data_IF_416251469753
#
_entry.id   IF_416251469753
#
_cell.length_a   1.000
_cell.length_b   1.000
_cell.length_c   1.000
_cell.angle_alpha   90.00
_cell.angle_beta   90.00
_cell.angle_gamma   90.00
#
_symmetry.space_group_name_H-M   'P 1'
#
loop_
_entity.id
_entity.type
_entity.pdbx_description
1 polymer ?
#
# COMPACT_ATOMS: atom_id res chain seq x y z
N UNK A 1 27.84 -5.72 19.02
CA UNK A 1 28.88 -5.46 18.21
C UNK A 1 28.46 -3.83 17.20
N UNK A 2 28.65 -2.60 17.39
CA UNK A 2 28.52 -1.67 17.15
C UNK A 2 28.55 -0.77 16.02
N UNK A 3 27.19 -0.04 15.57
CA UNK A 3 26.80 1.13 14.33
C UNK A 3 28.30 1.77 14.49
N UNK A 4 29.21 1.64 13.65
CA UNK A 4 30.01 2.38 13.27
C UNK A 4 31.31 2.09 12.05
N UNK A 5 30.58 1.64 10.57
CA UNK A 5 31.61 1.54 9.45
C UNK A 5 30.94 1.50 8.33
N UNK A 6 30.07 3.18 7.54
CA UNK A 6 29.55 2.69 6.62
C UNK A 6 29.31 4.29 6.02
N UNK A 7 30.03 5.30 6.18
CA UNK A 7 30.06 6.39 5.88
C UNK A 7 31.34 7.33 5.72
N UNK A 8 32.05 7.15 4.29
CA UNK A 8 32.91 8.02 4.28
C UNK A 8 33.48 7.67 2.62
N UNK A 9 32.97 8.65 1.88
CA UNK A 9 34.34 9.06 0.78
C UNK A 9 33.07 9.72 0.07
N UNK A 10 32.86 11.00 -0.34
CA UNK A 10 32.82 11.71 -1.11
C UNK A 10 33.66 13.24 -1.47
N UNK A 11 34.13 13.75 -2.42
CA UNK A 11 34.44 14.74 -2.84
C UNK A 11 36.08 15.13 -3.01
N UNK A 12 36.69 15.22 -4.24
CA UNK A 12 37.51 16.03 -4.78
C UNK A 12 37.94 15.44 -6.30
N UNK A 13 37.51 16.39 -7.39
CA UNK A 13 37.63 17.81 -8.11
C UNK A 13 37.21 18.31 -8.69
N UNK A 14 36.96 19.16 -9.25
CA UNK A 14 36.39 20.48 -10.36
C UNK A 14 37.89 20.67 -11.03
N UNK A 15 37.44 20.85 -12.37
CA UNK A 15 37.78 21.45 -13.48
C UNK A 15 38.61 20.92 -14.68
N UNK A 16 38.24 20.93 -15.58
CA UNK A 16 39.30 22.19 -16.77
C UNK A 16 37.64 20.97 -18.46
N UNK A 17 37.06 22.65 -19.05
CA UNK A 17 37.04 22.66 -20.40
C UNK A 17 37.95 22.48 -21.70
N UNK A 18 37.93 21.83 -22.63
CA UNK A 18 38.35 22.20 -23.61
C UNK A 18 37.42 21.49 -24.72
N UNK A 19 36.99 22.60 -25.48
CA UNK A 19 36.27 22.81 -26.77
C UNK A 19 37.14 21.95 -28.08
N UNK A 20 36.84 21.16 -29.00
CA UNK A 20 36.69 21.16 -30.42
C UNK A 20 36.06 20.41 -30.92
N UNK A 21 35.28 21.09 -31.71
CA UNK A 21 34.66 20.98 -32.93
C UNK A 21 35.23 20.71 -34.54
N UNK A 22 34.52 19.32 -35.08
CA UNK A 22 34.51 18.99 -36.14
C UNK A 22 33.82 18.20 -36.77
N UNK A 23 32.57 18.46 -37.59
CA UNK A 23 31.91 18.28 -38.10
C UNK A 23 32.02 16.95 -39.16
N UNK A 24 31.01 15.94 -38.86
CA UNK A 24 30.87 15.23 -40.50
C UNK A 24 29.12 15.02 -39.89
N UNK A 25 28.81 16.04 -40.89
CA UNK A 25 27.28 15.74 -41.50
C UNK A 25 26.92 14.35 -42.24
N UNK A 26 26.62 13.21 -40.89
CA UNK A 26 25.96 12.39 -42.23
C UNK A 26 24.35 11.93 -41.90
N UNK A 27 24.38 12.48 -43.02
CA UNK A 27 22.36 12.41 -43.22
C UNK A 27 22.32 10.89 -43.24
N UNK A 28 21.83 10.77 -41.97
CA UNK A 28 21.51 9.06 -41.67
C UNK A 28 19.70 9.29 -42.15
N UNK A 29 19.45 8.90 -43.22
CA UNK A 29 17.93 8.88 -43.33
C UNK A 29 17.34 7.82 -42.01
N UNK A 30 16.21 8.55 -41.78
CA UNK A 30 15.62 8.08 -40.77
C UNK A 30 14.83 6.58 -41.40
N UNK A 31 15.72 5.72 -41.17
CA UNK A 31 15.26 4.37 -41.42
C UNK A 31 14.15 4.33 -40.42
N UNK A 32 12.91 4.24 -40.90
CA UNK A 32 11.52 4.24 -40.30
C UNK A 32 11.98 2.53 -39.25
N UNK A 33 12.43 2.34 -38.07
CA UNK A 33 13.08 1.22 -37.52
C UNK A 33 11.50 0.71 -37.53
N UNK A 34 11.13 -0.10 -37.91
CA UNK A 34 9.67 -1.02 -37.76
C UNK A 34 10.01 -1.57 -36.04
N UNK A 35 8.74 -1.08 -35.46
CA UNK A 35 8.80 -1.29 -34.35
C UNK A 35 9.12 -2.48 -33.47
N UNK A 36 9.89 -2.52 -32.83
CA UNK A 36 10.72 -4.09 -31.98
C UNK A 36 9.37 -4.75 -31.59
N UNK A 37 8.02 -4.42 -31.95
CA UNK A 37 6.77 -5.08 -30.90
C UNK A 37 6.89 -6.72 -31.30
N UNK A 38 6.96 -7.46 -30.63
CA UNK A 38 6.45 -8.65 -30.69
C UNK A 38 5.02 -9.15 -30.99
N UNK A 39 5.22 -10.03 -31.63
CA UNK A 39 3.25 -10.44 -32.39
C UNK A 39 2.25 -10.64 -31.68
N UNK A 40 1.11 -10.08 -31.49
CA UNK A 40 0.08 -9.90 -30.76
C UNK A 40 -0.67 -11.31 -30.18
N UNK A 41 0.12 -12.48 -30.67
CA UNK A 41 -0.23 -13.96 -29.80
C UNK A 41 0.62 -14.15 -28.94
N UNK A 42 1.81 -13.05 -28.73
CA UNK A 42 2.67 -13.30 -27.64
C UNK A 42 2.16 -12.57 -26.60
N UNK A 43 2.35 -12.78 -24.98
CA UNK A 43 2.01 -12.23 -23.87
C UNK A 43 2.96 -10.79 -24.12
N UNK A 44 2.14 -9.71 -23.32
CA UNK A 44 2.98 -8.51 -23.53
C UNK A 44 4.82 -8.32 -22.74
N UNK A 45 5.10 -7.50 -22.97
CA UNK A 45 6.61 -7.05 -22.45
C UNK A 45 6.40 -5.87 -21.52
N UNK A 46 6.16 -6.03 -20.32
CA UNK A 46 5.48 -5.29 -19.75
C UNK A 46 7.11 -4.32 -19.07
N UNK A 47 6.88 -2.96 -18.92
CA UNK A 47 7.72 -2.00 -17.62
C UNK A 47 6.96 -0.73 -16.66
N UNK A 48 7.92 -1.11 -16.13
CA UNK A 48 6.90 0.20 -15.09
C UNK A 48 7.40 1.57 -15.17
N UNK A 49 6.83 2.57 -15.12
CA UNK A 49 7.38 3.78 -15.41
C UNK A 49 6.56 5.05 -14.62
N UNK A 50 7.43 5.58 -13.73
CA UNK A 50 7.29 6.20 -11.96
C UNK A 50 7.12 7.71 -13.01
N UNK A 51 6.25 8.38 -12.91
CA UNK A 51 6.24 9.80 -13.59
C UNK A 51 6.65 10.73 -12.17
N UNK A 52 7.38 11.71 -12.90
CA UNK A 52 8.08 12.70 -12.31
C UNK A 52 7.87 14.40 -12.46
N UNK A 53 7.82 15.38 -11.42
CA UNK A 53 7.86 16.62 -12.41
C UNK A 53 7.37 16.95 -13.52
N UNK A 54 8.75 16.50 -14.10
CA UNK A 54 9.19 16.90 -15.61
C UNK A 54 8.24 16.00 -16.66
N UNK A 55 7.63 15.32 -16.12
CA UNK A 55 6.82 14.09 -17.03
C UNK A 55 5.11 15.00 -17.03
N UNK A 56 4.57 16.10 -16.30
CA UNK A 56 4.02 16.78 -16.40
C UNK A 56 4.07 18.51 -17.20
N UNK A 57 5.58 18.46 -17.45
CA UNK A 57 5.86 19.74 -18.22
C UNK A 57 5.36 19.29 -19.74
N UNK A 58 4.69 20.18 -20.63
CA UNK A 58 4.32 20.34 -21.99
C UNK A 58 5.14 19.26 -22.77
N UNK A 59 4.91 18.43 -23.41
CA UNK A 59 5.36 17.07 -24.38
C UNK A 59 6.82 16.49 -23.79
N UNK A 60 6.52 16.25 -21.94
CA UNK A 60 7.77 15.49 -21.22
C UNK A 60 7.60 14.14 -20.85
N UNK A 61 6.48 13.77 -21.62
CA UNK A 61 6.50 12.10 -21.58
C UNK A 61 7.31 11.80 -23.05
N UNK A 62 7.64 12.59 -23.64
CA UNK A 62 7.98 11.78 -25.05
C UNK A 62 9.22 11.27 -25.26
N UNK A 63 10.51 11.95 -24.73
CA UNK A 63 11.68 11.34 -24.82
C UNK A 63 11.59 10.12 -23.76
N UNK A 64 10.98 9.79 -22.97
CA UNK A 64 10.63 8.21 -22.23
C UNK A 64 10.08 7.45 -23.71
N UNK A 65 9.07 7.84 -24.08
CA UNK A 65 8.47 7.01 -24.99
C UNK A 65 8.90 6.90 -25.77
N UNK A 66 9.51 7.81 -26.80
CA UNK A 66 10.56 7.21 -27.66
C UNK A 66 11.75 7.14 -27.70
N UNK A 67 12.70 6.78 -26.29
CA UNK A 67 13.35 5.90 -25.91
C UNK A 67 13.24 4.38 -25.78
N UNK A 68 11.69 4.02 -25.27
CA UNK A 68 11.07 2.49 -25.55
C UNK A 68 10.46 2.11 -26.88
N UNK A 69 10.33 3.47 -27.51
CA UNK A 69 9.68 2.86 -28.72
C UNK A 69 10.80 2.45 -29.69
N UNK A 70 12.05 3.03 -29.61
CA UNK A 70 13.23 2.96 -29.99
C UNK A 70 14.42 1.80 -30.13
N UNK A 71 14.32 1.33 -28.39
CA UNK A 71 15.47 0.81 -27.99
C UNK A 71 14.63 -0.39 -27.28
N UNK A 72 13.61 -0.90 -27.19
CA UNK A 72 12.78 -1.93 -26.02
C UNK A 72 11.70 -2.50 -26.91
N UNK A 73 11.53 -3.55 -26.77
CA UNK A 73 10.02 -4.46 -27.01
C UNK A 73 8.83 -3.98 -26.50
N UNK A 74 9.17 -3.23 -25.57
CA UNK A 74 7.72 -2.43 -24.42
C UNK A 74 6.51 -2.52 -25.52
N UNK A 75 5.55 -3.23 -25.15
CA UNK A 75 4.37 -2.66 -25.49
C UNK A 75 3.15 -2.49 -24.20
N UNK A 76 3.27 -2.94 -23.16
CA UNK A 76 2.48 -1.86 -22.02
C UNK A 76 3.77 -1.36 -20.98
N UNK A 77 3.01 -0.19 -20.12
CA UNK A 77 3.82 0.92 -19.71
C UNK A 77 2.58 0.82 -18.40
N UNK A 78 3.32 -0.01 -17.30
CA UNK A 78 2.43 0.31 -16.06
C UNK A 78 2.93 1.25 -15.16
N UNK A 79 1.92 2.32 -15.25
CA UNK A 79 2.51 3.77 -15.14
C UNK A 79 2.15 4.37 -13.65
N UNK A 80 2.71 5.06 -13.02
CA UNK A 80 2.36 5.87 -11.13
C UNK A 80 2.82 6.96 -11.23
N UNK A 81 2.22 7.61 -10.67
CA UNK A 81 2.76 9.23 -10.28
C UNK A 81 3.52 9.25 -8.89
N UNK A 82 4.49 10.02 -9.41
CA UNK A 82 5.45 9.89 -8.26
C UNK A 82 5.96 11.57 -8.14
N UNK A 83 4.87 12.63 -8.32
CA UNK A 83 4.73 13.68 -8.64
C UNK A 83 3.97 14.80 -7.17
N UNK A 84 4.55 15.26 -6.67
CA UNK A 84 3.74 15.73 -5.13
C UNK A 84 2.65 16.56 -6.16
N UNK A 85 1.76 16.59 -5.26
CA UNK A 85 0.44 17.44 -5.78
C UNK A 85 -0.06 17.40 -6.91
N UNK A 86 0.22 16.69 -7.65
CA UNK A 86 -0.60 15.56 -8.86
C UNK A 86 -1.50 14.19 -8.56
N UNK A 87 -2.94 14.50 -8.29
CA UNK A 87 -3.64 14.12 -8.14
C UNK A 87 -4.70 13.08 -9.36
N UNK A 88 -4.76 12.03 -9.18
CA UNK A 88 -5.61 10.99 -10.25
C UNK A 88 -6.64 12.06 -10.56
N UNK A 89 -7.63 12.56 -9.32
CA UNK A 89 -8.45 13.46 -9.66
C UNK A 89 -8.49 14.90 -10.03
N UNK A 90 -7.31 15.55 -10.88
CA UNK A 90 -7.20 16.72 -11.14
C UNK A 90 -7.20 16.61 -12.87
N UNK A 91 -7.85 17.82 -13.38
CA UNK A 91 -8.50 17.81 -14.81
C UNK A 91 -7.08 17.78 -15.12
N UNK A 92 -5.85 18.67 -15.30
CA UNK A 92 -4.59 18.69 -15.94
C UNK A 92 -3.90 17.78 -15.85
N UNK A 93 -4.07 16.76 -14.59
CA UNK A 93 -3.59 15.06 -14.90
C UNK A 93 -3.94 14.50 -15.49
N UNK A 94 -5.45 14.21 -15.76
CA UNK A 94 -6.10 13.69 -16.85
C UNK A 94 -6.04 13.68 -17.93
N UNK A 95 -5.63 15.01 -18.55
CA UNK A 95 -5.30 15.52 -19.46
C UNK A 95 -3.88 15.45 -20.48
N UNK A 96 -3.03 15.18 -19.34
CA UNK A 96 -1.71 14.86 -20.01
C UNK A 96 -1.60 13.47 -19.75
N UNK A 97 -2.21 12.40 -19.14
CA UNK A 97 -1.97 11.02 -19.27
C UNK A 97 -3.06 11.04 -20.22
N UNK A 98 -3.80 11.47 -21.06
CA UNK A 98 -4.37 11.14 -22.19
C UNK A 98 -3.87 11.50 -23.32
N UNK A 99 -2.80 12.87 -23.08
CA UNK A 99 -1.93 12.92 -24.58
C UNK A 99 -0.64 12.28 -24.16
N UNK A 100 -0.55 11.46 -22.76
CA UNK A 100 0.69 10.31 -23.35
C UNK A 100 0.25 8.99 -23.67
N UNK A 101 -0.79 8.60 -23.60
CA UNK A 101 -1.53 7.72 -23.59
C UNK A 101 -1.87 7.59 -25.51
N UNK A 102 -2.11 8.60 -26.06
CA UNK A 102 -2.51 9.30 -27.51
C UNK A 102 -1.00 9.17 -28.13
N UNK A 103 0.34 9.59 -27.78
CA UNK A 103 1.55 9.65 -28.38
C UNK A 103 2.30 8.17 -27.82
N UNK A 104 1.84 7.38 -27.02
CA UNK A 104 2.32 6.16 -26.72
C UNK A 104 1.92 4.89 -27.70
N UNK A 105 0.13 5.05 -28.36
CA UNK A 105 0.13 4.14 -29.07
C UNK A 105 0.36 4.21 -30.58
N UNK A 106 1.13 5.79 -31.21
CA UNK A 106 1.74 5.73 -32.67
C UNK A 106 3.20 5.02 -32.00
N UNK A 107 3.46 4.10 -31.56
CA UNK A 107 4.45 3.11 -31.10
C UNK A 107 4.25 1.80 -30.71
N UNK A 108 2.71 1.63 -30.95
CA UNK A 108 2.54 0.64 -30.27
C UNK A 108 1.98 0.11 -28.86
N UNK A 109 2.87 1.19 -27.90
CA UNK A 109 2.65 1.21 -26.37
C UNK A 109 1.37 1.53 -25.70
N UNK A 110 1.04 0.72 -25.29
CA UNK A 110 0.08 0.76 -24.24
C UNK A 110 0.27 1.58 -22.91
N UNK A 111 -0.74 2.33 -22.45
CA UNK A 111 -0.75 2.82 -20.75
C UNK A 111 -1.51 2.27 -19.78
N UNK A 112 -0.88 1.39 -18.84
CA UNK A 112 -1.75 0.74 -18.12
C UNK A 112 -1.94 2.28 -16.42
N UNK A 113 -2.51 3.03 -16.49
CA UNK A 113 -2.09 4.12 -15.48
C UNK A 113 -2.92 3.53 -14.12
N UNK A 114 -2.02 3.97 -12.91
CA UNK A 114 -2.15 3.85 -11.51
C UNK A 114 -3.60 4.65 -11.47
N UNK A 115 -4.50 4.03 -11.43
CA UNK A 115 -5.92 4.86 -10.98
C UNK A 115 -6.40 4.44 -9.07
N UNK A 116 -5.40 4.16 -8.11
CA UNK A 116 -5.35 3.56 -7.09
C UNK A 116 -6.26 4.84 -6.09
N UNK A 117 -6.96 4.63 -5.53
CA UNK A 117 -7.30 5.92 -4.36
C UNK A 117 -6.23 6.67 -3.76
N UNK A 118 -5.51 5.94 -3.58
CA UNK A 118 -4.10 6.21 -2.80
C UNK A 118 -3.44 7.35 -3.70
N UNK A 119 -3.38 7.74 -4.40
CA UNK A 119 -3.08 8.77 -5.65
C UNK A 119 -4.57 9.94 -5.59
N UNK A 120 -5.42 9.74 -4.57
CA UNK A 120 -6.97 10.86 -4.47
C UNK A 120 -6.62 11.12 -3.04
N UNK A 121 -6.46 10.40 -1.81
CA UNK A 121 -6.70 10.52 -0.56
C UNK A 121 -6.63 11.80 -0.10
N UNK A 122 -6.85 13.27 -0.81
CA UNK A 122 -7.17 14.21 -0.10
C UNK A 122 -8.60 14.79 -1.27
N UNK A 123 -8.58 14.17 -1.74
CA UNK A 123 -9.79 14.37 -2.64
C UNK A 123 -10.97 13.50 -1.60
N UNK A 124 -10.71 12.16 -1.40
CA UNK A 124 -10.97 11.31 -0.67
C UNK A 124 -11.70 12.22 0.93
N UNK A 125 -10.41 12.17 1.37
CA UNK A 125 -10.36 13.54 2.82
C UNK A 125 -11.49 14.55 2.71
N UNK A 126 -11.76 15.24 1.75
CA UNK A 126 -12.56 16.33 1.61
C UNK A 126 -13.62 15.97 1.34
N UNK A 127 -14.39 14.74 0.21
CA UNK A 127 -15.67 13.99 0.62
C UNK A 127 -16.02 13.50 1.31
N UNK A 128 -15.30 12.60 2.00
CA UNK A 128 -15.10 12.06 3.65
C UNK A 128 -14.41 11.36 4.64
N UNK A 129 -14.64 13.10 5.32
CA UNK A 129 -13.84 13.02 6.49
C UNK A 129 -13.80 12.54 7.43
N UNK A 130 -15.03 11.69 7.54
CA UNK A 130 -15.21 10.65 8.74
C UNK A 130 -15.19 9.29 8.38
N UNK A 131 -14.62 9.04 7.31
CA UNK A 131 -14.11 7.38 6.40
C UNK A 131 -12.67 7.74 6.26
N UNK A 132 -12.01 8.17 7.35
CA UNK A 132 -10.29 7.59 7.21
C UNK A 132 -10.08 6.18 7.77
N UNK A 133 -9.18 5.50 7.71
CA UNK A 133 -8.29 5.04 8.44
C UNK A 133 -7.39 5.07 9.26
N UNK A 134 -7.80 4.58 11.09
CA UNK A 134 -7.23 4.89 11.70
C UNK A 134 -6.35 3.67 12.35
N UNK A 135 -5.75 3.97 13.09
CA UNK A 135 -4.32 3.37 13.33
C UNK A 135 -4.98 2.64 15.28
N UNK A 136 -5.46 2.06 15.88
CA UNK A 136 -5.57 1.54 17.42
C UNK A 136 -4.29 1.63 18.05
N UNK A 137 -3.73 2.44 19.41
CA UNK A 137 -3.19 1.87 20.04
C UNK A 137 -3.42 1.26 21.14
N UNK A 138 -2.36 0.16 21.67
CA UNK A 138 -3.06 -0.16 22.83
C UNK A 138 -2.14 0.14 23.65
N UNK A 139 -2.11 0.68 25.26
CA UNK A 139 -1.29 1.09 25.89
C UNK A 139 -1.51 1.24 27.23
N UNK A 140 -0.41 -0.17 28.28
CA UNK A 140 -1.17 -0.13 29.63
C UNK A 140 -0.09 1.18 30.44
N UNK A 141 -0.51 1.31 31.43
CA UNK A 141 0.01 1.85 32.51
C UNK A 141 -1.10 1.36 33.36
N UNK A 142 0.11 1.38 34.96
CA UNK A 142 0.03 1.10 36.18
C UNK A 142 -1.33 2.12 37.02
N UNK A 143 -2.18 1.65 37.52
CA UNK A 143 -2.51 2.55 38.51
C UNK A 143 -2.74 2.41 39.91
N UNK A 144 -1.87 3.47 40.05
CA UNK A 144 -1.32 4.15 41.39
C UNK A 144 -2.40 4.65 42.10
N UNK A 145 -1.82 5.11 43.56
CA UNK A 145 -2.81 5.68 44.37
C UNK A 145 -2.19 7.13 44.43
N UNK A 146 -2.31 7.67 43.28
CA UNK A 146 -2.44 8.86 42.39
C UNK A 146 -3.59 9.50 42.34
N UNK A 147 -4.26 10.70 41.94
CA UNK A 147 -5.22 10.94 41.59
C UNK A 147 -5.31 10.68 40.07
N UNK A 148 -4.60 11.02 39.70
CA UNK A 148 -4.35 10.48 37.99
C UNK A 148 -3.00 10.08 37.17
N UNK A 149 -3.33 9.13 36.47
CA UNK A 149 -1.82 9.16 35.78
C UNK A 149 -1.97 9.51 33.87
N UNK A 150 -0.96 10.21 33.43
CA UNK A 150 -1.02 10.67 32.28
C UNK A 150 -0.35 9.81 31.48
N UNK A 151 -0.54 9.83 30.19
CA UNK A 151 0.14 9.05 28.97
C UNK A 151 0.13 9.65 27.86
N UNK A 152 1.33 9.95 27.02
CA UNK A 152 1.07 10.57 25.68
C UNK A 152 1.14 9.80 24.94
N UNK A 153 0.53 9.30 23.72
CA UNK A 153 0.40 8.27 22.71
C UNK A 153 0.81 8.74 21.48
N UNK A 154 2.04 8.68 20.66
CA UNK A 154 2.20 9.12 19.51
C UNK A 154 1.21 8.82 18.43
N UNK A 155 0.85 9.28 17.61
CA UNK A 155 0.86 9.06 15.78
C UNK A 155 2.05 8.37 15.12
N UNK A 156 2.01 7.75 14.05
CA UNK A 156 3.28 7.55 13.03
C UNK A 156 2.39 8.61 11.79
N UNK A 157 3.84 8.86 11.56
CA UNK A 157 4.23 9.44 9.89
C UNK A 157 4.10 8.25 9.20
N UNK A 158 3.56 7.96 8.60
CA UNK A 158 3.96 6.42 7.18
C UNK A 158 4.06 6.30 6.21
N UNK A 159 5.00 5.97 5.45
CA UNK A 159 5.06 6.39 3.71
C UNK A 159 5.19 4.83 3.16
N UNK A 160 5.28 5.35 1.80
CA UNK A 160 5.53 4.10 1.00
C UNK A 160 5.93 4.44 -0.16
N UNK A 161 5.78 3.80 -1.15
CA UNK A 161 6.58 4.13 -2.61
C UNK A 161 5.63 4.89 -3.54
N UNK A 162 3.82 5.47 -3.06
CA UNK A 162 3.07 6.29 -3.43
C UNK A 162 3.55 6.98 -2.58
N UNK A 163 3.66 7.57 -1.39
CA UNK A 163 4.12 8.60 -0.87
C UNK A 163 5.20 9.26 -0.73
N UNK A 164 6.38 8.52 -0.39
CA UNK A 164 7.79 8.76 -0.37
C UNK A 164 7.90 10.25 -0.96
N UNK A 165 7.50 10.64 -2.21
CA UNK A 165 8.08 11.78 -2.92
C UNK A 165 6.08 12.20 -3.46
N UNK A 166 5.30 12.41 -2.08
CA UNK A 166 4.49 12.93 -2.30
C UNK A 166 4.17 12.87 -0.61
N UNK A 167 3.02 13.98 -0.59
CA UNK A 167 1.96 13.56 0.93
C UNK A 167 2.21 11.89 1.76
N UNK A 168 2.68 11.86 2.81
CA UNK A 168 3.07 11.13 3.61
C UNK A 168 1.20 10.70 4.03
N UNK A 169 1.10 9.02 4.54
CA UNK A 169 0.00 9.36 5.75
C UNK A 169 0.09 9.62 6.79
N UNK A 170 -0.19 11.02 6.66
CA UNK A 170 0.35 11.65 8.22
C UNK A 170 -0.52 11.51 9.10
N UNK A 171 -0.63 11.24 10.23
CA UNK A 171 -2.08 11.42 11.65
C UNK A 171 -2.35 12.70 11.15
N UNK A 172 -3.80 12.97 11.06
CA UNK A 172 -4.80 13.86 11.34
C UNK A 172 -5.60 14.53 12.53
N UNK A 173 -5.48 13.65 13.34
CA UNK A 173 -6.20 13.37 14.98
C UNK A 173 -6.47 12.09 15.42
N UNK A 174 -6.76 12.29 16.94
CA UNK A 174 -7.06 11.07 17.74
C UNK A 174 -7.87 10.99 18.49
N UNK A 175 -8.72 10.19 18.69
CA UNK A 175 -10.15 9.97 19.50
C UNK A 175 -9.42 8.95 21.01
N UNK A 176 -9.66 9.07 22.33
CA UNK A 176 -9.70 8.10 22.73
C UNK A 176 -11.02 6.86 22.53
N UNK A 177 -10.72 6.00 22.61
CA UNK A 177 -11.60 4.73 21.89
C UNK A 177 -12.52 3.69 22.80
N UNK A 178 -11.39 3.60 24.62
CA UNK A 178 -11.87 2.46 25.15
C UNK A 178 -10.38 2.60 26.16
N UNK A 179 -10.59 2.64 27.68
CA UNK A 179 -10.05 2.10 28.55
C UNK A 179 -10.43 1.03 29.64
N UNK A 180 -9.52 -0.45 29.54
CA UNK A 180 -10.41 -1.41 30.42
C UNK A 180 -8.99 -1.23 31.52
N UNK A 181 -9.83 -1.82 33.43
CA UNK A 181 -8.83 -1.84 34.19
C UNK A 181 -8.99 -3.48 34.52
N UNK A 182 -7.61 -4.09 34.64
CA UNK A 182 -7.63 -5.52 35.26
C UNK A 182 -6.49 -5.91 36.12
N UNK A 183 -6.72 -6.78 36.92
CA UNK A 183 -5.55 -7.36 37.70
C UNK A 183 -4.85 -8.25 36.64
N UNK A 184 -3.18 -8.43 36.82
CA UNK A 184 -2.62 -10.04 35.93
C UNK A 184 -2.07 -10.75 36.98
N UNK A 185 -2.20 -12.05 36.45
CA UNK A 185 -1.71 -13.19 37.06
C UNK A 185 -0.48 -13.59 36.12
N UNK A 186 -0.10 -14.84 37.06
CA UNK A 186 0.87 -15.37 36.21
C UNK A 186 1.30 -16.02 34.79
N UNK A 187 -0.50 -15.88 34.11
CA UNK A 187 -0.38 -16.44 32.89
C UNK A 187 -1.04 -15.46 32.38
N UNK A 188 -1.68 -14.55 32.34
CA UNK A 188 -1.82 -13.09 31.46
C UNK A 188 -3.04 -12.46 32.40
N UNK A 189 -3.80 -11.95 32.13
CA UNK A 189 -5.18 -11.02 32.01
C UNK A 189 -6.25 -12.16 33.23
N UNK A 190 -6.43 -11.60 34.15
CA UNK A 190 -7.51 -12.36 34.97
C UNK A 190 -8.95 -12.11 34.18
N UNK A 191 -9.38 -12.54 33.39
CA UNK A 191 -10.65 -12.28 32.77
C UNK A 191 -12.08 -11.86 33.82
N UNK A 192 -12.07 -12.46 34.66
CA UNK A 192 -12.90 -12.00 35.70
C UNK A 192 -12.76 -10.25 36.07
N UNK A 193 -11.41 -10.10 35.86
CA UNK A 193 -11.42 -8.33 36.16
C UNK A 193 -11.30 -7.62 35.74
N UNK A 194 -11.56 -7.63 34.41
CA UNK A 194 -11.79 -7.05 33.51
C UNK A 194 -12.34 -5.71 33.29
N UNK A 195 -12.62 -4.74 33.39
CA UNK A 195 -13.87 -3.80 33.97
C UNK A 195 -13.64 -2.32 32.98
N UNK A 196 -14.39 -1.84 31.81
CA UNK A 196 -14.58 -0.86 31.54
C UNK A 196 -14.49 0.52 32.64
N UNK A 197 -13.12 1.75 32.23
CA UNK A 197 -13.15 2.16 33.06
C UNK A 197 -12.75 3.45 31.72
N UNK A 198 -13.50 3.68 30.68
CA UNK A 198 -13.44 4.53 30.08
C UNK A 198 -13.82 6.23 29.83
N UNK A 199 -15.24 5.86 31.16
CA UNK A 199 -15.51 7.19 31.82
C UNK A 199 -14.73 7.90 32.51
N UNK A 200 -13.11 7.06 33.17
CA UNK A 200 -12.48 7.51 34.05
C UNK A 200 -11.30 8.25 33.17
N UNK A 201 -11.35 8.12 32.48
CA UNK A 201 -10.37 9.16 30.96
C UNK A 201 -10.70 10.37 30.56
N UNK A 202 -9.68 11.09 30.80
CA UNK A 202 -10.08 12.34 29.72
C UNK A 202 -8.89 12.00 28.63
N UNK A 203 -9.29 12.94 27.35
CA UNK A 203 -8.34 12.84 26.39
C UNK A 203 -8.40 14.67 26.41
N UNK A 204 -7.02 14.90 25.50
CA UNK A 204 -7.10 16.21 25.05
C UNK A 204 -5.71 16.38 23.96
N UNK A 205 -6.23 16.95 22.80
CA UNK A 205 -4.99 16.68 21.99
C UNK A 205 -4.06 17.65 22.23
N UNK A 206 -2.67 16.97 22.25
CA UNK A 206 -1.38 18.11 22.46
C UNK A 206 -0.41 18.38 21.68
N UNK A 207 -1.01 17.70 20.39
CA UNK A 207 -0.18 18.05 19.28
C UNK A 207 -0.70 18.05 18.13
N UNK A 208 -0.50 17.96 16.60
CA UNK A 208 -1.05 17.60 15.32
C UNK A 208 -1.11 16.06 15.45
N UNK A 209 0.17 15.66 16.09
CA UNK A 209 0.51 13.64 16.01
C UNK A 209 0.51 13.04 16.91
N UNK A 210 -0.28 13.60 18.25
CA UNK A 210 -0.29 12.65 19.21
C UNK A 210 -1.21 13.37 20.32
N UNK A 211 -1.73 12.17 20.86
CA UNK A 211 -2.57 12.31 21.87
C UNK A 211 -2.52 12.06 23.35
N UNK A 212 -2.93 12.83 24.40
CA UNK A 212 -2.47 12.79 25.59
C UNK A 212 -3.60 12.24 26.29
N UNK A 213 -3.97 11.25 27.27
CA UNK A 213 -5.15 10.90 28.16
C UNK A 213 -4.18 10.89 29.88
N UNK A 214 -5.50 11.24 30.14
CA UNK A 214 -5.41 11.23 31.55
C UNK A 214 -5.91 9.89 32.08
N UNK A 215 -5.58 9.09 32.86
CA UNK A 215 -6.93 8.09 33.68
C UNK A 215 -6.69 8.33 35.20
N UNK A 216 -7.69 8.40 35.66
CA UNK A 216 -8.50 9.21 36.94
C UNK A 216 -8.11 7.54 38.13
N UNK A 217 -7.41 7.76 39.10
CA UNK A 217 -6.84 6.48 39.62
C UNK A 217 -8.19 6.59 41.31
N UNK A 218 -8.61 5.77 41.20
CA UNK A 218 -9.33 5.23 42.41
C UNK A 218 -9.01 4.38 43.57
N UNK A 219 -9.90 4.29 44.66
CA UNK A 219 -9.55 3.12 45.67
C UNK A 219 -9.88 1.74 45.21
N UNK A 220 -10.56 2.11 44.48
CA UNK A 220 -11.38 1.27 43.16
C UNK A 220 -10.29 -0.30 42.03
N UNK A 221 -9.36 0.82 41.53
CA UNK A 221 -8.99 0.70 40.44
C UNK A 221 -7.14 0.91 40.87
N UNK A 222 -7.01 1.03 42.17
CA UNK A 222 -5.57 1.13 42.84
C UNK A 222 -5.02 -0.55 42.88
N UNK A 223 -3.69 -0.51 42.48
CA UNK A 223 -3.10 -1.66 42.51
C UNK A 223 -3.29 -2.36 40.79
N UNK A 224 -4.12 -2.36 40.31
CA UNK A 224 -4.58 -2.77 38.30
C UNK A 224 -3.68 -2.19 37.60
N UNK A 225 -3.77 -2.47 36.21
CA UNK A 225 -3.05 -2.28 35.47
C UNK A 225 -4.38 -1.67 34.43
N UNK A 226 -4.52 -0.39 33.69
CA UNK A 226 -5.16 0.05 32.97
C UNK A 226 -4.73 -0.24 31.55
N UNK A 227 -5.44 -0.77 30.24
CA UNK A 227 -5.05 -0.41 29.01
C UNK A 227 -5.76 0.55 28.63
N UNK A 228 -5.43 1.54 28.19
CA UNK A 228 -6.05 2.76 26.95
C UNK A 228 -5.70 2.50 25.85
N UNK A 229 -7.02 2.44 25.08
CA UNK A 229 -6.98 2.43 24.07
C UNK A 229 -7.49 3.59 22.70
N UNK A 230 -6.54 3.69 22.23
CA UNK A 230 -6.91 5.33 21.85
C UNK A 230 -6.79 4.89 20.03
N UNK A 231 -7.59 5.76 19.14
CA UNK A 231 -7.61 5.51 17.58
C UNK A 231 -7.06 6.86 16.97
N UNK A 232 -6.04 6.84 15.84
CA UNK A 232 -4.98 7.71 15.29
C UNK A 232 -5.74 7.96 13.90
N UNK A 233 -6.59 8.86 13.35
CA UNK A 233 -6.87 8.41 11.56
C UNK A 233 -5.44 8.90 11.11
N UNK A 234 -5.73 8.59 9.38
CA UNK A 234 -4.58 8.88 8.75
C UNK A 234 -4.68 9.41 7.65
N UNK A 235 -3.84 10.23 6.82
CA UNK A 235 -4.36 10.50 5.60
C UNK A 235 -4.71 9.10 4.58
N UNK A 236 -5.40 8.55 4.64
CA UNK A 236 -5.62 7.18 3.88
C UNK A 236 -7.11 7.46 4.31
N UNK A 237 -8.12 6.67 2.65
CA UNK A 237 -9.46 6.28 3.00
C UNK A 237 -9.60 5.04 4.04
N UNK A 238 -10.70 4.74 4.48
CA UNK A 238 -10.62 3.79 5.42
C UNK A 238 -10.97 2.65 4.26
N UNK A 239 -10.52 1.85 4.56
CA UNK A 239 -10.51 0.35 3.89
C UNK A 239 -11.82 -0.12 3.86
N UNK A 240 -12.57 -0.17 5.22
CA UNK A 240 -14.26 -0.88 5.39
C UNK A 240 -15.06 0.60 5.40
N UNK A 241 -14.57 1.80 4.69
CA UNK A 241 -15.33 2.41 3.94
C UNK A 241 -16.68 2.48 3.23
N UNK A 242 -17.65 2.88 3.62
CA UNK A 242 -19.30 2.38 2.58
C UNK A 242 -19.05 3.20 1.36
N UNK A 243 -18.30 4.35 1.12
CA UNK A 243 -17.92 4.86 0.00
C UNK A 243 -16.75 4.39 -0.83
N UNK A 244 -15.39 3.55 -0.30
CA UNK A 244 -14.51 3.49 -0.79
C UNK A 244 -14.55 3.06 -2.50
N UNK A 245 -15.47 2.09 -2.36
CA UNK A 245 -15.23 1.19 -3.92
C UNK A 245 -16.54 2.50 -4.70
N UNK A 246 -17.24 2.54 -4.55
CA UNK A 246 -17.90 4.18 -5.66
C UNK A 246 -16.98 4.91 -5.54
N UNK A 247 -16.31 5.54 -4.66
CA UNK A 247 -15.02 6.62 -4.98
C UNK A 247 -14.32 5.97 -6.05
N UNK A 248 -13.45 4.46 -6.16
CA UNK A 248 -13.01 3.95 -6.87
C UNK A 248 -13.21 4.08 -8.47
N UNK A 249 -14.75 3.28 -8.72
CA UNK A 249 -15.19 3.69 -9.83
C UNK A 249 -15.78 5.04 -10.27
N UNK A 250 -15.98 5.86 -9.98
CA UNK A 250 -15.91 7.13 -9.55
C UNK A 250 -14.86 7.77 -10.72
N UNK A 251 -13.10 7.44 -10.28
CA UNK A 251 -11.83 7.65 -10.82
C UNK A 251 -11.77 6.97 -11.60
N UNK A 252 -12.05 5.82 -11.69
CA UNK A 252 -12.10 5.21 -13.24
C UNK A 252 -12.89 5.49 -14.56
N UNK A 253 -13.88 5.49 -14.02
CA UNK A 253 -15.55 6.24 -14.55
C UNK A 253 -14.77 7.70 -15.64
N UNK A 254 -13.86 8.54 -14.72
CA UNK A 254 -13.68 9.74 -14.99
C UNK A 254 -12.29 9.70 -15.85
N UNK A 255 -11.88 8.76 -16.54
CA UNK A 255 -11.04 8.27 -17.48
C UNK A 255 -11.69 7.17 -18.53
N UNK A 256 -12.88 7.21 -18.77
CA UNK A 256 -13.30 6.38 -19.59
C UNK A 256 -12.53 6.12 -21.03
N UNK A 257 -13.27 8.21 -21.47
CA UNK A 257 -12.44 8.88 -22.67
C UNK A 257 -11.37 8.74 -23.26
N UNK A 258 -10.42 8.27 -21.90
CA UNK A 258 -8.88 8.40 -22.10
C UNK A 258 -8.85 7.22 -22.79
N UNK A 259 -7.62 6.73 -23.58
CA UNK A 259 -7.66 5.49 -24.42
C UNK A 259 -6.21 5.26 -24.13
N UNK A 260 -6.23 4.57 -22.47
CA UNK A 260 -5.75 3.91 -22.00
C UNK A 260 -6.01 2.32 -22.07
N UNK A 261 -4.56 1.48 -22.09
CA UNK A 261 -4.56 0.17 -22.49
C UNK A 261 -5.07 -0.91 -21.42
N UNK A 262 -5.69 -0.01 -20.02
CA UNK A 262 -6.18 -0.71 -18.95
C UNK A 262 -5.69 0.12 -17.54
N UNK A 263 -5.39 -0.02 -16.36
CA UNK A 263 -4.62 0.52 -15.11
C UNK A 263 -4.22 -0.22 -14.01
N UNK A 264 -2.99 -0.01 -13.36
CA UNK A 264 -2.72 -0.72 -12.84
C UNK A 264 -2.67 -0.54 -10.92
N UNK A 265 -2.75 -1.50 -10.38
CA UNK A 265 -3.05 -1.13 -8.35
C UNK A 265 -1.75 -1.43 -8.20
N UNK A 266 -0.41 -0.97 -7.16
CA UNK A 266 0.71 -1.91 -6.76
C UNK A 266 0.38 -2.10 -5.37
N UNK A 267 0.41 -3.03 -5.03
CA UNK A 267 0.81 -3.71 -3.60
C UNK A 267 -0.40 -2.76 -2.71
N UNK A 268 -1.54 -3.13 -3.20
CA UNK A 268 -2.90 -2.27 -2.06
C UNK A 268 -2.55 -3.11 -0.84
N UNK A 269 -3.39 -2.37 0.25
CA UNK A 269 -3.09 -2.43 1.61
C UNK A 269 -3.44 -1.68 2.10
N UNK A 270 -3.41 -1.87 3.62
CA UNK A 270 -3.55 -0.56 4.93
C UNK A 270 -1.87 0.19 4.56
N UNK A 271 -1.79 0.99 4.98
CA UNK A 271 -0.59 2.08 5.03
C UNK A 271 0.99 0.83 5.79
N UNK A 272 1.92 1.03 4.58
CA UNK A 272 2.80 -0.07 5.25
C UNK A 272 3.37 0.41 6.60
N UNK A 273 4.02 -0.71 7.66
CA UNK A 273 4.54 -0.67 8.75
C UNK A 273 5.52 -1.60 8.63
N UNK A 274 6.75 -0.68 8.15
CA UNK A 274 8.19 -1.57 7.96
C UNK A 274 8.56 -2.27 8.90
N UNK A 275 8.34 -2.13 10.13
CA UNK A 275 8.67 -2.85 11.38
C UNK A 275 7.41 -3.42 12.38
N UNK A 276 6.53 -3.51 11.27
CA UNK A 276 5.56 -4.33 11.85
C UNK A 276 4.75 -3.80 12.89
N UNK A 277 5.14 -4.51 13.62
CA UNK A 277 4.05 -4.28 14.75
C UNK A 277 4.52 -5.61 16.06
N UNK A 278 5.61 -5.47 16.52
CA UNK A 278 6.68 -6.53 17.57
C UNK A 278 5.92 -6.88 18.72
N UNK A 279 5.22 -5.64 19.04
CA UNK A 279 5.23 -5.47 20.54
C UNK A 279 3.42 -6.09 20.74
N UNK A 280 2.43 -6.23 19.23
CA UNK A 280 1.27 -6.75 18.87
C UNK A 280 0.60 -5.84 19.77
N UNK A 281 0.39 -4.63 19.69
CA UNK A 281 -0.06 -3.75 20.51
C UNK A 281 -1.14 -2.11 19.71
N UNK A 282 -0.53 -2.41 18.57
CA UNK A 282 -1.35 -1.63 17.46
C UNK A 282 -1.98 -2.57 16.07
N UNK A 283 -3.04 -2.08 16.29
CA UNK A 283 -3.80 -2.56 14.93
C UNK A 283 -4.55 -1.81 14.05
N UNK A 284 -4.87 -1.85 12.83
CA UNK A 284 -5.76 -1.25 11.84
C UNK A 284 -7.31 -1.53 12.27
N UNK A 285 -8.57 -0.16 12.67
CA UNK A 285 -9.19 0.16 13.45
C UNK A 285 -10.16 1.14 12.70
N UNK A 286 -11.67 0.93 13.02
CA UNK A 286 -12.28 1.95 12.46
C UNK A 286 -13.50 1.66 12.91
N UNK A 287 -14.65 2.68 12.76
CA UNK A 287 -15.90 2.24 13.10
C UNK A 287 -16.29 0.86 11.92
N UNK A 288 -16.25 1.18 10.93
CA UNK A 288 -17.03 0.29 9.59
C UNK A 288 -16.27 -0.67 9.92
N UNK A 289 -15.12 -0.90 10.12
CA UNK A 289 -13.98 -2.23 9.93
C UNK A 289 -14.89 -3.13 11.95
N UNK A 290 -15.08 -2.58 12.90
CA UNK A 290 -15.37 -2.88 14.33
C UNK A 290 -16.92 -3.04 13.70
N UNK A 291 -17.77 -2.42 12.82
CA UNK A 291 -19.14 -3.06 12.70
C UNK A 291 -19.09 -4.24 11.96
N UNK A 292 -18.24 -4.44 10.63
CA UNK A 292 -18.36 -5.40 10.29
C UNK A 292 -17.54 -6.74 10.70
N UNK A 293 -16.63 -6.46 11.74
CA UNK A 293 -16.41 -7.36 12.77
C UNK A 293 -17.26 -7.86 13.47
N UNK A 294 -18.09 -7.01 13.85
CA UNK A 294 -19.34 -7.26 14.89
C UNK A 294 -20.11 -8.17 14.04
N UNK A 295 -20.51 -7.92 13.03
CA UNK A 295 -21.60 -8.78 11.82
C UNK A 295 -20.94 -10.17 11.23
N UNK A 296 -19.92 -10.29 11.34
CA UNK A 296 -18.96 -11.67 10.76
C UNK A 296 -18.83 -12.61 11.83
N UNK A 297 -18.35 -12.01 13.03
CA UNK A 297 -18.51 -12.76 14.25
C UNK A 297 -19.93 -13.24 15.39
N UNK A 298 -20.55 -12.76 14.93
CA UNK A 298 -22.32 -12.83 15.43
C UNK A 298 -22.23 -12.31 16.68
N UNK A 299 -21.46 -10.70 16.86
CA UNK A 299 -21.77 -10.15 17.52
C UNK A 299 -20.19 -8.96 18.82
N UNK A 300 -19.42 -10.04 18.07
CA UNK A 300 -17.98 -9.89 19.06
C UNK A 300 -17.54 -8.19 18.74
N UNK A 301 -17.13 -7.65 19.84
CA UNK A 301 -16.37 -6.20 20.33
C UNK A 301 -15.13 -6.30 19.74
N UNK A 302 -14.64 -5.54 19.17
CA UNK A 302 -13.33 -5.81 18.17
C UNK A 302 -12.18 -5.03 19.12
N UNK A 303 -12.71 -4.06 19.68
CA UNK A 303 -11.93 -3.40 21.16
C UNK A 303 -11.51 -4.28 21.92
N UNK A 304 -12.56 -5.38 22.57
CA UNK A 304 -12.60 -6.00 23.90
C UNK A 304 -11.52 -7.51 22.82
N UNK A 305 -11.64 -7.54 21.89
CA UNK A 305 -10.81 -8.38 21.17
C UNK A 305 -9.91 -8.37 21.15
N UNK A 306 -9.17 -6.89 20.51
CA UNK A 306 -7.74 -6.46 20.45
C UNK A 306 -7.22 -6.27 21.88
N UNK A 307 -7.73 -6.55 22.84
CA UNK A 307 -7.67 -6.41 24.18
C UNK A 307 -6.94 -7.73 24.46
N UNK A 308 -7.75 -9.07 23.84
CA UNK A 308 -7.17 -10.67 23.96
C UNK A 308 -6.47 -10.87 23.09
N UNK A 309 -6.67 -10.16 21.90
CA UNK A 309 -5.26 -10.30 21.15
C UNK A 309 -3.74 -9.97 21.50
N UNK A 310 -4.04 -9.23 21.84
CA UNK A 310 -2.57 -8.41 22.51
C UNK A 310 -2.14 -9.06 23.49
N UNK A 311 -2.81 -9.30 24.78
CA UNK A 311 -2.59 -9.45 26.28
C UNK A 311 -2.68 -10.51 26.68
N UNK A 312 -3.46 -10.86 25.87
CA UNK A 312 -4.04 -13.14 26.31
C UNK A 312 -4.89 -12.99 27.73
N UNK A 313 -5.91 -13.60 28.31
CA UNK A 313 -6.21 -13.80 29.15
C UNK A 313 -6.70 -15.28 29.59
N UNK A 314 -6.59 -15.30 30.81
CA UNK A 314 -6.23 -16.74 31.63
C UNK A 314 -7.24 -17.66 30.84
N UNK A 315 -7.28 -18.79 30.53
CA UNK A 315 -8.55 -19.99 30.04
C UNK A 315 -9.04 -19.43 28.67
N UNK A 316 -8.69 -18.32 28.00
CA UNK A 316 -9.43 -17.86 27.03
C UNK A 316 -8.52 -18.00 25.96
N UNK A 317 -7.33 -18.88 26.07
CA UNK A 317 -6.50 -19.14 24.39
C UNK A 317 -7.21 -19.48 23.51
N UNK A 318 -8.43 -20.41 23.44
CA UNK A 318 -9.25 -20.93 22.14
C UNK A 318 -9.79 -19.73 21.71
N UNK A 319 -10.47 -18.97 22.50
CA UNK A 319 -10.95 -17.05 21.79
C UNK A 319 -10.14 -16.44 21.57
N UNK A 320 -8.65 -16.18 21.37
CA UNK A 320 -7.58 -15.33 21.12
C UNK A 320 -7.80 -15.89 20.23
N UNK A 321 -7.18 -17.25 19.70
CA UNK A 321 -6.51 -17.67 18.42
C UNK A 321 -7.91 -17.25 17.48
N UNK A 322 -9.39 -17.50 17.72
CA UNK A 322 -10.45 -17.46 17.10
C UNK A 322 -10.49 -16.20 16.62
N UNK A 323 -9.97 -15.09 17.79
CA UNK A 323 -10.13 -13.63 17.58
C UNK A 323 -9.32 -12.74 16.29
N UNK A 324 -8.05 -13.58 16.61
CA UNK A 324 -6.71 -13.60 15.43
C UNK A 324 -7.03 -13.96 14.38
N UNK A 325 -8.21 -15.31 14.41
CA UNK A 325 -8.02 -15.56 12.68
C UNK A 325 -8.97 -15.17 11.88
N UNK A 326 -10.03 -14.44 13.06
CA UNK A 326 -10.94 -13.89 12.71
C UNK A 326 -11.06 -12.37 11.85
N UNK A 327 -10.07 -11.62 12.69
CA UNK A 327 -9.47 -10.45 12.06
C UNK A 327 -8.90 -10.43 11.11
N UNK A 328 -7.91 -11.50 11.20
CA UNK A 328 -6.63 -11.67 9.79
C UNK A 328 -7.92 -12.00 8.70
N UNK A 329 -8.34 -12.81 8.54
CA UNK A 329 -9.53 -13.00 7.54
C UNK A 329 -10.41 -12.14 7.17
N UNK A 330 -11.26 -11.25 7.95
CA UNK A 330 -12.14 -10.07 7.58
C UNK A 330 -11.56 -9.17 6.85
N UNK A 331 -10.00 -8.54 7.14
CA UNK A 331 -8.94 -8.12 6.56
C UNK A 331 -8.47 -8.55 5.01
N UNK A 332 -7.96 -9.53 5.22
CA UNK A 332 -7.56 -10.18 3.73
C UNK A 332 -9.28 -10.28 2.67
N UNK A 333 -9.92 -10.91 2.91
CA UNK A 333 -11.71 -10.59 2.44
C UNK A 333 -11.91 -9.31 1.94
N UNK A 334 -12.01 -8.16 2.72
CA UNK A 334 -12.11 -6.71 2.34
C UNK A 334 -10.81 -6.42 1.21
N UNK A 335 -9.66 -6.98 1.36
CA UNK A 335 -8.38 -6.33 0.49
C UNK A 335 -8.63 -7.02 -0.41
N UNK A 336 -9.12 -8.07 -1.11
CA UNK A 336 -9.39 -8.88 -1.87
C UNK A 336 -10.77 -8.48 -2.36
N UNK A 337 -11.70 -7.93 -1.75
CA UNK A 337 -12.79 -7.08 -2.71
C UNK A 337 -12.93 -6.33 -3.50
N UNK A 338 -11.59 -5.18 -2.58
CA UNK A 338 -11.42 -4.47 -3.34
C UNK A 338 -10.48 -4.32 -4.26
N UNK A 339 -9.96 -4.94 -4.63
CA UNK A 339 -8.99 -5.48 -5.69
C UNK A 339 -9.77 -5.84 -6.95
N UNK A 340 -10.61 -7.13 -5.90
CA UNK A 340 -11.79 -7.54 -7.41
C UNK A 340 -12.70 -6.71 -7.77
N UNK A 341 -13.19 -5.43 -6.97
CA UNK A 341 -14.12 -4.51 -7.44
C UNK A 341 -12.96 -3.40 -9.09
N UNK A 342 -11.94 -3.35 -8.06
CA UNK A 342 -11.00 -2.72 -9.17
C UNK A 342 -10.75 -3.53 -10.69
N UNK A 343 -10.51 -4.96 -10.25
CA UNK A 343 -10.52 -5.78 -11.54
C UNK A 343 -11.29 -5.43 -12.37
N UNK A 344 -12.81 -6.06 -12.25
CA UNK A 344 -14.25 -5.61 -12.58
C UNK A 344 -14.63 -4.46 -13.21
N UNK A 345 -14.05 -3.23 -12.32
CA UNK A 345 -14.40 -1.91 -12.77
C UNK A 345 -13.84 -1.88 -14.47
N UNK A 346 -12.36 -1.79 -14.15
CA UNK A 346 -11.82 -2.01 -15.03
C UNK A 346 -12.22 -2.74 -16.64
N UNK A 347 -12.10 -4.12 -16.50
CA UNK A 347 -13.17 -4.65 -17.59
C UNK A 347 -14.51 -4.30 -17.99
N UNK A 348 -14.85 -3.43 -17.20
CA UNK A 348 -16.69 -3.20 -17.39
C UNK A 348 -15.82 -1.54 -18.73
N UNK A 349 -15.09 -0.79 -17.91
CA UNK A 349 -14.77 0.43 -18.59
C UNK A 349 -14.46 0.07 -20.20
N UNK A 350 -12.93 0.03 -19.95
CA UNK A 350 -12.13 -0.45 -21.08
C UNK A 350 -11.93 -2.32 -22.08
N UNK A 351 -12.99 -2.83 -21.66
CA UNK A 351 -13.10 -3.72 -22.54
C UNK A 351 -12.50 -5.05 -21.55
N UNK A 352 -12.49 -6.15 -22.18
CA UNK A 352 -11.64 -7.94 -21.60
C UNK A 352 -10.56 -7.49 -21.90
N UNK A 353 -9.80 -7.28 -22.59
CA UNK A 353 -8.72 -7.16 -23.14
C UNK A 353 -7.96 -6.04 -21.96
N UNK A 354 -8.50 -5.11 -21.76
CA UNK A 354 -7.56 -3.53 -20.92
C UNK A 354 -7.17 -4.28 -19.63
N UNK A 355 -5.71 -4.18 -19.87
CA UNK A 355 -4.96 -4.93 -18.51
C UNK A 355 -5.13 -4.03 -17.32
N UNK A 356 -5.11 -5.17 -16.38
CA UNK A 356 -5.21 -4.82 -14.70
C UNK A 356 -3.60 -5.17 -14.31
N UNK A 357 -2.33 -4.38 -14.31
CA UNK A 357 -1.35 -4.34 -14.46
C UNK A 357 -1.07 -4.49 -12.86
N UNK A 358 0.50 -4.22 -12.71
CA UNK A 358 1.29 -4.72 -11.12
C UNK A 358 0.73 -5.39 -9.91
N UNK A 359 1.36 -5.92 -9.42
CA UNK A 359 1.39 -6.95 -8.20
C UNK A 359 0.88 -6.72 -7.02
N UNK A 360 0.09 -7.86 -6.23
CA UNK A 360 -0.15 -6.97 -4.82
C UNK A 360 0.37 -7.80 -3.98
N UNK A 361 1.59 -8.51 -4.34
CA UNK A 361 2.56 -8.74 -3.44
C UNK A 361 3.42 -7.71 -2.50
N UNK A 362 3.90 -7.48 -1.40
CA UNK A 362 4.47 -6.95 -1.19
C UNK A 362 5.75 -7.08 -0.07
N UNK A 363 5.91 -7.88 1.18
CA UNK A 363 6.75 -8.50 1.25
C UNK A 363 7.17 -9.95 0.47
N UNK A 364 8.21 -9.70 -0.02
CA UNK A 364 8.79 -11.06 -0.76
C UNK A 364 8.73 -12.52 0.28
N UNK A 365 9.16 -12.38 1.23
CA UNK A 365 8.83 -13.60 2.00
C UNK A 365 7.43 -13.17 2.90
N UNK A 366 6.40 -13.95 3.08
CA UNK A 366 5.49 -13.55 3.73
C UNK A 366 5.98 -13.97 5.44
N UNK A 367 5.92 -12.64 6.12
CA UNK A 367 5.90 -12.83 7.55
C UNK A 367 4.89 -12.01 8.23
N UNK A 368 4.85 -12.00 9.63
CA UNK A 368 3.85 -11.36 10.74
C UNK A 368 3.83 -10.15 9.86
N UNK A 369 4.31 -9.12 9.01
CA UNK A 369 4.35 -7.79 8.55
C UNK A 369 3.16 -7.87 7.95
N UNK A 370 2.65 -9.35 6.94
CA UNK A 370 1.33 -8.94 6.26
C UNK A 370 0.09 -8.97 7.03
N UNK A 371 0.19 -8.96 8.25
CA UNK A 371 -0.83 -8.89 8.76
C UNK A 371 -1.52 -7.32 9.46
N UNK A 372 -0.38 -6.18 9.03
CA UNK A 372 -0.38 -4.69 9.15
C UNK A 372 -1.01 -4.62 7.71
N UNK A 373 -0.42 -5.11 6.83
CA UNK A 373 -0.53 -4.79 5.21
C UNK A 373 -1.94 -4.93 4.48
N UNK A 374 -2.35 -6.26 4.41
CA UNK A 374 -3.23 -6.51 3.38
C UNK A 374 -3.55 -8.12 3.80
N UNK A 375 -2.99 -8.66 4.37
CA UNK A 375 -3.71 -10.22 5.56
C UNK A 375 -3.31 -11.20 4.28
N UNK A 376 -2.17 -10.87 3.38
CA UNK A 376 -1.43 -12.27 2.51
C UNK A 376 -2.95 -12.37 1.30
N UNK A 377 -3.32 -11.10 1.10
CA UNK A 377 -4.27 -11.30 0.07
C UNK A 377 -3.83 -11.68 -1.75
N UNK A 378 -2.70 -11.75 -1.82
CA UNK A 378 -1.83 -12.49 -2.82
C UNK A 378 -2.75 -13.86 -3.29
N UNK A 379 -3.31 -14.51 -2.70
CA UNK A 379 -3.89 -15.53 -3.07
C UNK A 379 -5.38 -15.40 -3.39
N UNK A 380 -6.14 -14.36 -3.94
CA UNK A 380 -7.21 -13.84 -3.67
C UNK A 380 -7.69 -12.78 -4.93
N UNK A 381 -6.24 -11.98 -4.90
CA UNK A 381 -6.60 -11.04 -5.75
C UNK A 381 -5.96 -11.36 -6.99
N UNK A 382 -6.98 -11.20 -8.17
CA UNK A 382 -7.39 -11.70 -9.74
C UNK A 382 -6.31 -10.49 -10.09
N UNK A 383 -5.38 -11.07 -11.43
CA UNK A 383 -5.12 -10.20 -12.18
C UNK A 383 -4.60 -10.97 -13.66
N UNK A 384 -4.70 -10.62 -14.93
CA UNK A 384 -4.48 -10.94 -15.68
C UNK A 384 -3.40 -12.35 -16.22
N UNK A 385 -2.54 -11.73 -15.85
CA UNK A 385 -1.45 -12.48 -15.76
C UNK A 385 -0.92 -12.30 -13.69
N UNK A 386 -0.22 -13.80 -13.34
CA UNK A 386 -0.27 -13.66 -12.44
C UNK A 386 1.23 -12.94 -12.26
N UNK A 387 1.65 -12.11 -11.28
CA UNK A 387 2.20 -10.83 -11.25
C UNK A 387 2.63 -10.89 -9.53
N UNK A 388 4.17 -11.04 -9.10
CA UNK A 388 4.83 -10.84 -7.79
C UNK A 388 5.55 -9.46 -8.10
N UNK A 389 6.05 -9.51 -6.69
CA UNK A 389 7.63 -8.50 -7.15
C UNK A 389 8.96 -9.36 -6.39
N UNK A 390 10.17 -8.47 -7.00
CA UNK A 390 11.22 -8.62 -6.74
C UNK A 390 11.78 -9.63 -6.44
N UNK A 391 11.97 -10.57 -5.29
CA UNK A 391 12.54 -11.67 -4.79
C UNK A 391 11.63 -12.62 -4.32
N UNK A 392 10.12 -12.57 -4.34
CA UNK A 392 9.15 -13.50 -3.96
C UNK A 392 9.53 -15.00 -4.74
N UNK A 393 9.11 -16.03 -3.83
CA UNK A 393 9.61 -16.96 -3.70
C UNK A 393 9.11 -17.94 -4.82
N UNK A 394 9.64 -18.53 -5.40
CA UNK A 394 9.40 -19.72 -6.97
C UNK A 394 8.10 -20.13 -6.97
N UNK A 395 7.83 -20.88 -5.79
CA UNK A 395 6.75 -21.48 -5.92
C UNK A 395 5.52 -20.84 -5.72
N UNK A 396 5.87 -19.81 -4.81
CA UNK A 396 4.38 -18.69 -4.98
C UNK A 396 4.06 -18.22 -6.18
N UNK A 397 5.52 -17.82 -7.17
CA UNK A 397 5.37 -17.07 -8.35
C UNK A 397 4.28 -18.36 -9.16
N UNK A 398 4.65 -19.45 -9.79
CA UNK A 398 4.43 -20.70 -9.95
C UNK A 398 3.22 -21.13 -9.54
N UNK A 399 2.84 -20.70 -7.86
CA UNK A 399 1.31 -21.38 -7.91
C UNK A 399 0.26 -20.21 -8.07
N UNK A 400 0.42 -18.89 -8.09
CA UNK A 400 -0.69 -17.77 -8.47
C UNK A 400 -0.57 -18.18 -10.22
N UNK A 401 0.32 -18.26 -11.20
CA UNK A 401 0.18 -18.41 -12.39
C UNK A 401 -1.32 -20.00 -12.54
N UNK A 402 -1.07 -21.25 -11.91
CA UNK A 402 -1.74 -21.84 -11.73
C UNK A 402 -2.84 -21.47 -11.10
N UNK A 403 -3.08 -20.68 -10.02
CA UNK A 403 -4.31 -20.40 -9.84
C UNK A 403 -5.41 -20.02 -11.11
N UNK A 404 -4.27 -18.94 -11.16
CA UNK A 404 -5.26 -18.06 -12.20
C UNK A 404 -5.35 -18.51 -13.82
N UNK A 405 -4.71 -19.64 -13.95
CA UNK A 405 -4.83 -20.54 -15.20
C UNK A 405 -3.95 -19.57 -16.33
N UNK A 406 -2.89 -18.61 -15.75
CA UNK A 406 -1.82 -18.18 -16.56
C UNK A 406 -0.99 -18.87 -17.25
N UNK A 407 -0.94 -18.88 -18.91
CA UNK A 407 0.58 -19.66 -18.88
C UNK A 407 1.91 -18.90 -18.89
N UNK A 408 1.59 -17.75 -18.15
CA UNK A 408 3.53 -16.75 -18.00
C UNK A 408 2.84 -16.27 -16.38
N UNK A 409 3.89 -15.97 -16.05
CA UNK A 409 3.62 -14.91 -14.40
C UNK A 409 4.89 -13.67 -14.64
N UNK A 410 4.59 -12.61 -14.19
CA UNK A 410 5.38 -11.65 -13.90
C UNK A 410 6.14 -11.10 -12.97
N UNK A 411 7.20 -10.97 -13.04
CA UNK A 411 8.14 -10.33 -11.55
C UNK A 411 8.36 -8.75 -12.37
N UNK A 412 7.99 -7.97 -11.18
CA UNK A 412 8.17 -6.89 -11.14
C UNK A 412 9.89 -6.92 -10.75
N UNK A 413 10.94 -7.19 -11.23
CA UNK A 413 12.17 -6.84 -10.93
C UNK A 413 13.24 -5.84 -10.79
N UNK A 414 13.84 -5.19 -9.76
CA UNK A 414 14.78 -4.23 -9.53
C UNK A 414 16.21 -4.57 -9.61
N UNK A 415 16.94 -4.18 -10.24
CA UNK A 415 18.34 -4.07 -10.23
C UNK A 415 18.78 -2.65 -10.68
N UNK A 416 20.36 -2.71 -10.31
CA UNK A 416 20.74 -1.83 -10.84
C UNK A 416 21.88 -2.22 -11.94
N UNK A 417 21.61 -3.21 -12.43
CA UNK A 417 22.59 -3.77 -13.07
C UNK A 417 21.93 -4.67 -13.68
N UNK A 418 22.19 -4.79 -15.67
CA UNK A 418 21.83 -5.28 -16.54
C UNK A 418 22.11 -7.34 -16.21
N UNK A 419 23.03 -7.32 -15.96
CA UNK A 419 23.34 -8.98 -15.49
C UNK A 419 22.37 -9.58 -14.72
N UNK A 420 22.00 -9.30 -13.40
CA UNK A 420 21.17 -9.35 -12.78
C UNK A 420 19.58 -10.24 -13.65
N UNK A 421 18.95 -8.89 -14.01
CA UNK A 421 18.02 -8.51 -15.31
C UNK A 421 18.30 -9.84 -16.26
N UNK A 422 18.99 -10.03 -16.38
CA UNK A 422 19.55 -11.26 -17.50
C UNK A 422 19.45 -12.52 -16.90
N UNK A 423 20.14 -12.69 -15.29
CA UNK A 423 20.27 -14.01 -14.99
C UNK A 423 18.63 -13.96 -14.61
N UNK A 424 17.67 -13.22 -13.87
CA UNK A 424 16.75 -13.58 -13.49
C UNK A 424 15.46 -13.63 -14.60
N UNK A 425 16.09 -12.91 -15.71
CA UNK A 425 15.14 -13.67 -17.03
C UNK A 425 15.50 -15.04 -17.41
N UNK A 426 16.65 -15.34 -17.53
CA UNK A 426 17.12 -16.70 -17.96
C UNK A 426 16.38 -18.20 -16.59
N UNK A 427 16.31 -17.50 -15.28
CA UNK A 427 15.66 -18.49 -14.51
C UNK A 427 14.71 -18.81 -14.27
N UNK A 428 13.85 -17.51 -15.01
CA UNK A 428 12.11 -17.74 -15.01
C UNK A 428 12.08 -18.10 -16.63
N UNK A 429 12.89 -18.44 -17.18
CA UNK A 429 12.37 -19.19 -18.42
C UNK A 429 11.87 -20.17 -18.88
N UNK A 430 12.06 -20.96 -17.98
CA UNK A 430 11.80 -22.61 -18.09
C UNK A 430 10.35 -23.15 -17.62
N UNK A 431 9.76 -21.79 -16.97
CA UNK A 431 8.31 -21.88 -16.23
C UNK A 431 7.77 -21.14 -16.44
N UNK A 432 7.82 -20.48 -17.59
CA UNK A 432 6.81 -19.72 -18.28
C UNK A 432 7.20 -17.64 -17.87
N UNK A 433 8.30 -17.55 -16.93
CA UNK A 433 8.70 -16.39 -16.24
C UNK A 433 9.03 -15.02 -16.66
N UNK A 434 8.09 -14.20 -16.81
CA UNK A 434 8.81 -12.92 -17.33
C UNK A 434 9.16 -11.86 -16.77
N UNK A 435 10.07 -11.00 -16.81
CA UNK A 435 9.95 -9.54 -16.15
C UNK A 435 9.28 -8.69 -16.78
N UNK A 436 8.46 -7.77 -15.41
CA UNK A 436 8.42 -6.60 -15.99
C UNK A 436 9.27 -5.69 -14.82
N UNK A 437 9.63 -4.75 -16.25
CA UNK A 437 10.96 -3.37 -15.87
C UNK A 437 10.89 -3.22 -15.36
N UNK A 438 11.93 -2.53 -13.89
CA UNK A 438 11.51 -1.47 -13.31
C UNK A 438 12.36 0.05 -13.90
#
# INVERSE_FOLDING_TARGET
MSSTERQRLTHRFAGISVVLAAGLTAAAGAETASPLRLPGNVPPVMAVWGWRESTFAPDGYKAHIDMMARHSAVNILATTIRAPGRLVTDEGVRDQIGRTAQYASRFGIGIAMDLDVRLARETFRLAYPDELQEMLRLREVPLKDSDEVPLTIPGDDLSDHYTFNATHYIPLGGKLVRAYAYERGPQGIRSDTVRDITSLCSASSTAANSLSVSVRCSPQTAGKTACVMVSLAHLMPDTFSPHLLSFQRQILESYREVPLAGACKDEWGFPPCFDGNPAHNDYWYSRFLAEAYSHQTGGRDLLRDCLLMTHGETGREGERLGAINHFNELCRQRHGTIEQDFYDAVKAIWGGDAVVATHPTWWPYPDRREFKKNGLNWWIVRRDWAQTDEITPYCVRTALAKKWNSPVWFNMYYSSGAPDYQAEMWAGALTGGRIDYH
#
